data_IF_340992959415
#
_entry.id   IF_340992959415
#
_cell.length_a   1.000
_cell.length_b   1.000
_cell.length_c   1.000
_cell.angle_alpha   90.00
_cell.angle_beta   90.00
_cell.angle_gamma   90.00
#
_symmetry.space_group_name_H-M   'P 1'
#
loop_
_entity.id
_entity.type
_entity.pdbx_description
1 polymer ?
#
# COMPACT_ATOMS: atom_id res chain seq x y z
N UNK A 1 -14.14 7.97 5.31
CA UNK A 1 -12.94 7.05 5.61
C UNK A 1 -13.53 5.45 5.42
N UNK A 2 -13.66 5.02 6.21
CA UNK A 2 -13.84 3.28 6.00
C UNK A 2 -14.58 2.76 4.85
N UNK A 3 -15.59 3.09 4.19
CA UNK A 3 -16.63 2.69 3.04
C UNK A 3 -15.06 2.93 2.05
N UNK A 4 -14.31 4.18 2.02
CA UNK A 4 -13.50 4.69 0.98
C UNK A 4 -11.96 3.87 1.04
N UNK A 5 -12.14 2.85 2.03
CA UNK A 5 -10.89 2.43 2.47
C UNK A 5 -11.05 1.15 1.78
N UNK A 6 -12.48 0.53 2.61
CA UNK A 6 -12.87 -0.58 2.20
C UNK A 6 -12.74 -0.85 0.19
N UNK A 7 -13.65 0.20 -0.13
CA UNK A 7 -13.99 0.14 -1.53
C UNK A 7 -12.09 -0.11 -2.24
N UNK A 8 -11.25 1.18 -1.75
CA UNK A 8 -10.40 0.99 -2.36
C UNK A 8 -9.48 -0.47 -2.10
N UNK A 9 -9.46 -0.81 -0.81
CA UNK A 9 -8.39 -2.34 -0.62
C UNK A 9 -9.19 -3.43 -1.82
N UNK A 10 -10.59 -3.48 -2.09
CA UNK A 10 -11.12 -4.47 -2.83
C UNK A 10 -11.36 -4.14 -4.06
N UNK A 11 -10.90 -3.00 -5.02
CA UNK A 11 -10.73 -2.88 -5.98
C UNK A 11 -9.31 -3.10 -6.31
N UNK A 12 -8.19 -2.44 -5.36
CA UNK A 12 -6.17 -2.94 -5.59
C UNK A 12 -6.43 -4.35 -5.64
N UNK A 13 -7.05 -5.36 -4.88
CA UNK A 13 -6.69 -6.56 -4.59
C UNK A 13 -7.51 -7.21 -5.47
N UNK A 14 -8.42 -7.16 -5.87
CA UNK A 14 -9.10 -8.13 -7.00
C UNK A 14 -9.07 -7.62 -8.92
N UNK A 15 -8.63 -6.07 -8.89
CA UNK A 15 -8.86 -5.86 -9.87
C UNK A 15 -7.98 -4.66 -10.77
N UNK A 16 -6.87 -4.66 -9.69
CA UNK A 16 -5.74 -3.91 -9.75
C UNK A 16 -5.76 -2.11 -10.36
N UNK A 17 -6.66 -1.93 -9.89
CA UNK A 17 -7.44 -0.49 -10.14
C UNK A 17 -7.27 0.57 -8.59
N UNK A 18 -7.10 1.67 -9.00
CA UNK A 18 -7.00 2.45 -7.86
C UNK A 18 -8.02 4.03 -8.55
N UNK A 19 -9.33 3.61 -7.74
CA UNK A 19 -10.23 4.81 -7.72
C UNK A 19 -10.81 5.58 -7.22
N UNK A 20 -10.91 6.54 -8.80
CA UNK A 20 -10.88 8.09 -8.31
C UNK A 20 -11.78 8.21 -6.92
N UNK A 21 -11.75 9.48 -6.42
CA UNK A 21 -12.89 10.21 -5.13
C UNK A 21 -14.19 9.71 -5.94
N UNK A 22 -14.82 10.11 -7.06
CA UNK A 22 -15.60 10.16 -7.82
C UNK A 22 -16.49 8.71 -8.07
N UNK A 23 -15.34 7.71 -8.27
CA UNK A 23 -15.24 6.50 -8.48
C UNK A 23 -16.35 5.78 -7.34
N UNK A 24 -15.61 6.19 -6.41
CA UNK A 24 -15.73 5.57 -4.71
C UNK A 24 -17.16 6.43 -4.24
N UNK A 25 -17.21 7.13 -4.61
CA UNK A 25 -18.43 8.21 -4.72
C UNK A 25 -18.31 9.04 -3.17
N UNK A 26 -17.17 9.49 -2.62
CA UNK A 26 -16.65 10.30 -1.81
C UNK A 26 -16.32 11.46 -1.49
N UNK A 27 -16.39 12.15 -1.06
CA UNK A 27 -15.77 13.52 -0.58
C UNK A 27 -13.68 13.04 -0.24
N UNK A 28 -13.54 14.01 -0.79
CA UNK A 28 -12.10 13.87 -1.01
C UNK A 28 -10.99 13.75 0.42
N UNK A 29 -11.81 15.08 1.56
CA UNK A 29 -11.10 14.56 2.27
C UNK A 29 -11.27 13.11 2.99
N UNK A 30 -12.23 12.20 2.41
CA UNK A 30 -12.85 11.02 3.33
C UNK A 30 -12.36 10.13 2.58
N UNK A 31 -12.14 10.40 1.17
CA UNK A 31 -11.17 9.69 0.25
C UNK A 31 -9.50 9.03 0.58
N UNK A 32 -8.96 10.79 0.56
CA UNK A 32 -7.46 11.00 1.41
C UNK A 32 -7.15 10.15 2.71
N UNK A 33 -8.01 10.37 3.48
CA UNK A 33 -8.00 9.79 4.83
C UNK A 33 -7.80 8.24 4.79
N UNK A 34 -8.73 7.93 3.50
CA UNK A 34 -9.22 6.36 3.39
C UNK A 34 -7.72 5.73 2.90
N UNK A 35 -7.16 6.13 1.56
CA UNK A 35 -6.20 5.68 1.52
C UNK A 35 -4.42 5.88 2.50
N UNK A 36 -4.73 6.97 3.09
CA UNK A 36 -3.79 6.49 4.45
C UNK A 36 -4.26 5.20 4.99
N UNK A 37 -5.37 5.09 5.32
CA UNK A 37 -5.40 3.44 5.57
C UNK A 37 -5.24 2.25 5.16
N UNK A 38 -5.12 2.23 3.53
CA UNK A 38 -5.00 1.07 2.33
C UNK A 38 -4.01 1.06 2.37
N UNK A 39 -2.79 1.97 3.04
CA UNK A 39 -1.52 1.31 3.46
C UNK A 39 -1.25 0.87 4.04
N UNK A 40 -2.05 0.54 5.17
CA UNK A 40 -1.86 -1.06 6.07
C UNK A 40 -2.13 -1.90 5.84
N UNK A 41 -3.50 -2.02 5.18
CA UNK A 41 -4.61 -3.54 4.37
C UNK A 41 -3.18 -3.96 3.36
N UNK A 42 -2.88 -2.98 2.56
CA UNK A 42 -1.86 -3.33 1.68
C UNK A 42 -0.66 -3.65 1.68
N UNK A 43 -0.03 -3.24 3.15
CA UNK A 43 1.07 -4.23 3.82
C UNK A 43 0.76 -5.56 4.54
N UNK A 44 -0.36 -5.72 5.18
CA UNK A 44 -1.05 -7.21 5.41
C UNK A 44 -1.01 -7.92 4.43
N UNK A 45 -1.84 -7.53 2.87
CA UNK A 45 -2.15 -8.34 1.85
C UNK A 45 -0.43 -9.00 1.19
N UNK A 46 0.56 -8.35 1.31
CA UNK A 46 2.02 -8.19 0.92
C UNK A 46 2.90 -9.00 1.87
N UNK A 47 2.33 -8.71 3.47
CA UNK A 47 3.22 -9.86 4.31
C UNK A 47 2.49 -11.22 4.43
N UNK A 48 1.08 -11.35 4.00
CA UNK A 48 0.22 -12.96 3.69
C UNK A 48 0.97 -13.64 2.26
N UNK A 49 1.32 -12.75 1.48
CA UNK A 49 2.15 -13.36 -0.02
C UNK A 49 2.89 -13.87 0.34
N UNK A 50 4.15 -12.70 0.90
CA UNK A 50 5.41 -13.23 1.55
C UNK A 50 4.91 -14.68 2.06
N UNK A 51 4.47 -15.11 3.05
CA UNK A 51 4.16 -16.17 4.34
C UNK A 51 4.06 -17.32 3.51
N UNK A 52 2.82 -17.15 2.19
CA UNK A 52 2.47 -18.04 1.03
C UNK A 52 3.96 -18.59 -0.26
N UNK A 53 4.92 -17.66 0.33
CA UNK A 53 5.75 -18.31 -0.64
C UNK A 53 5.53 -17.04 -2.47
N UNK A 54 4.72 -15.91 -2.27
CA UNK A 54 4.29 -15.67 -3.25
C UNK A 54 5.05 -13.55 -3.26
N UNK A 55 6.10 -13.86 -2.62
CA UNK A 55 6.51 -12.65 -2.67
C UNK A 55 6.84 -11.33 -3.77
N UNK A 56 6.82 -11.89 -4.86
CA UNK A 56 6.85 -11.83 -6.05
C UNK A 56 5.35 -10.51 -6.48
N UNK A 57 4.35 -11.39 -5.96
CA UNK A 57 3.03 -10.65 -5.98
C UNK A 57 2.96 -9.50 -5.45
N UNK A 58 3.94 -9.33 -4.18
CA UNK A 58 4.07 -8.28 -3.10
C UNK A 58 4.37 -7.38 -4.33
N UNK A 59 5.63 -7.00 -5.11
CA UNK A 59 5.90 -5.87 -5.81
C UNK A 59 4.96 -4.76 -6.09
N UNK A 60 3.58 -5.18 -6.85
CA UNK A 60 2.70 -4.62 -7.37
C UNK A 60 1.87 -3.62 -6.30
N UNK A 61 1.42 -4.43 -5.27
CA UNK A 61 1.29 -3.77 -3.95
C UNK A 61 2.06 -2.61 -3.69
N UNK A 62 3.21 -3.37 -3.18
CA UNK A 62 4.04 -1.58 -2.58
C UNK A 62 4.02 -0.91 -3.84
N UNK A 63 4.42 -0.96 -5.13
CA UNK A 63 3.94 0.29 -6.16
C UNK A 63 2.67 1.54 -5.83
N UNK A 64 1.57 0.77 -5.48
CA UNK A 64 0.64 1.07 -5.26
C UNK A 64 0.40 2.00 -3.76
N UNK A 65 1.28 1.41 -2.66
CA UNK A 65 1.64 1.84 -1.48
C UNK A 65 2.57 2.97 -1.70
N UNK A 66 3.56 3.23 -3.13
CA UNK A 66 4.06 4.34 -3.28
C UNK A 66 3.48 5.51 -4.15
N UNK A 67 2.68 5.03 -4.76
CA UNK A 67 1.47 6.03 -5.42
C UNK A 67 0.59 6.61 -4.21
N UNK A 68 0.16 6.00 -3.71
CA UNK A 68 -0.35 6.37 -2.20
C UNK A 68 0.06 7.68 -1.52
N UNK A 69 1.49 7.40 -1.54
CA UNK A 69 2.24 8.12 -0.10
C UNK A 69 2.40 9.35 -1.29
N UNK A 70 2.45 8.85 -2.29
CA UNK A 70 2.98 10.43 -3.13
C UNK A 70 2.05 11.17 -3.72
N UNK A 71 0.67 10.84 -3.36
CA UNK A 71 -0.57 11.31 -3.46
C UNK A 71 -1.03 12.61 -2.39
N UNK A 72 -0.30 11.41 -1.71
CA UNK A 72 -0.94 12.02 -0.08
C UNK A 72 0.00 13.52 0.29
N UNK A 73 1.63 12.80 -0.07
CA UNK A 73 2.30 14.24 0.00
C UNK A 73 2.00 15.77 -1.36
N UNK A 74 1.49 15.21 -2.48
CA UNK A 74 1.06 16.14 -3.08
C UNK A 74 0.12 17.65 -2.08
N UNK A 75 -0.67 17.15 -1.07
CA UNK A 75 -1.71 17.68 -0.41
C UNK A 75 -1.44 18.26 0.86
N UNK A 76 0.35 18.58 0.89
CA UNK A 76 0.82 19.00 2.38
C UNK A 76 -0.01 20.70 2.28
N UNK A 77 -0.99 20.37 3.02
CA UNK A 77 -1.67 21.64 3.66
C UNK A 77 -1.76 22.00 5.08
N UNK A 78 -1.52 23.51 5.52
CA UNK A 78 -1.65 23.41 6.74
C UNK A 78 -2.69 22.69 7.54
N UNK A 79 -2.07 21.91 8.86
CA UNK A 79 -3.10 21.18 9.58
C UNK A 79 -4.63 21.39 9.81
N UNK A 80 -4.69 23.25 10.15
CA UNK A 80 -5.75 23.26 10.48
C UNK A 80 -6.76 23.51 9.30
N UNK A 81 -6.86 22.99 8.32
CA UNK A 81 -7.20 22.65 7.09
C UNK A 81 -7.21 20.85 6.92
N UNK A 82 -6.70 20.38 6.91
CA UNK A 82 -6.46 18.77 6.69
C UNK A 82 -6.94 17.87 7.64
N UNK A 83 -7.39 18.24 8.53
CA UNK A 83 -8.19 17.22 10.24
C UNK A 83 -6.96 16.18 10.20
N UNK A 84 -5.68 16.34 10.35
CA UNK A 84 -5.34 15.17 10.71
C UNK A 84 -3.86 14.35 9.26
N UNK A 85 -4.28 14.92 8.29
CA UNK A 85 -3.99 14.13 7.00
C UNK A 85 -2.19 13.71 7.04
N UNK A 86 -1.19 14.72 7.77
CA UNK A 86 0.05 15.06 8.02
C UNK A 86 0.26 13.57 8.70
N UNK A 87 -0.35 13.60 9.64
CA UNK A 87 -0.06 12.02 10.57
C UNK A 87 -0.16 10.97 9.78
N UNK A 88 -1.35 10.93 8.73
CA UNK A 88 -1.90 9.39 7.60
C UNK A 88 -0.46 9.58 6.92
N UNK A 89 -0.10 10.69 6.25
CA UNK A 89 1.27 10.74 5.65
C UNK A 89 2.66 10.38 5.84
N UNK A 90 2.62 10.57 7.38
CA UNK A 90 3.79 9.96 8.10
C UNK A 90 3.64 8.36 8.19
N UNK A 91 2.65 8.00 8.91
CA UNK A 91 2.03 6.67 9.05
C UNK A 91 2.31 5.46 7.70
N UNK A 92 1.73 6.28 6.38
CA UNK A 92 1.81 5.51 5.41
C UNK A 92 3.35 5.83 4.83
N UNK A 93 4.52 6.61 4.76
CA UNK A 93 5.16 6.43 4.91
C UNK A 93 6.20 5.52 5.37
N UNK A 94 6.06 5.60 6.78
CA UNK A 94 6.69 4.56 7.56
C UNK A 94 6.16 3.14 7.14
N UNK A 95 5.40 2.53 6.87
CA UNK A 95 4.83 1.37 6.32
C UNK A 95 5.36 1.27 5.01
N UNK A 96 5.44 1.96 4.28
CA UNK A 96 5.94 1.74 3.06
C UNK A 96 7.66 1.62 3.00
N UNK A 97 8.40 1.97 3.90
CA UNK A 97 9.96 1.70 4.07
C UNK A 97 9.72 0.33 4.29
N UNK A 98 9.36 -0.20 5.50
CA UNK A 98 9.20 -0.77 6.47
C UNK A 98 8.57 -2.27 4.93
N UNK A 99 7.95 -2.07 4.46
CA UNK A 99 6.85 -3.34 4.00
C UNK A 99 8.03 -3.52 2.07
N UNK A 100 9.08 -2.75 1.92
CA UNK A 100 9.99 -2.46 0.86
C UNK A 100 10.90 -3.44 1.19
N UNK A 101 11.49 -2.95 2.23
CA UNK A 101 12.68 -3.39 3.13
C UNK A 101 11.94 -5.30 3.38
N UNK A 102 10.79 -5.68 3.77
CA UNK A 102 10.34 -6.82 4.01
C UNK A 102 10.49 -7.66 2.56
N UNK A 103 9.61 -7.00 1.48
CA UNK A 103 9.78 -7.77 0.60
C UNK A 103 10.67 -7.87 -0.44
N UNK A 104 11.62 -7.09 -0.41
CA UNK A 104 13.38 -7.34 -0.79
C UNK A 104 14.07 -8.45 0.05
N UNK A 105 14.04 -8.39 1.36
CA UNK A 105 14.30 -9.62 1.98
C UNK A 105 13.75 -11.27 1.23
N UNK A 106 12.38 -10.89 1.39
CA UNK A 106 11.96 -12.02 0.82
C UNK A 106 11.98 -12.50 -0.43
N UNK A 107 11.75 -11.32 -1.58
CA UNK A 107 12.48 -11.75 -3.20
C UNK A 107 14.34 -12.60 -3.25
N UNK A 108 15.08 -11.48 -1.87
CA UNK A 108 15.86 -12.37 -2.22
C UNK A 108 16.37 -13.88 -1.69
N UNK A 109 16.03 -14.24 -0.10
CA UNK A 109 15.56 -15.66 0.16
C UNK A 109 15.26 -16.43 -0.63
N UNK A 110 14.03 -15.98 -1.90
CA UNK A 110 13.70 -17.20 -2.70
C UNK A 110 14.28 -17.20 -4.06
N UNK A 111 14.95 -15.85 -4.13
CA UNK A 111 16.21 -15.71 -5.28
C UNK A 111 17.60 -17.17 -4.86
N UNK A 112 17.69 -17.17 -3.87
CA UNK A 112 18.63 -18.23 -3.18
C UNK A 112 18.11 -19.63 -3.30
N UNK A 113 16.73 -19.63 -2.71
CA UNK A 113 16.31 -20.85 -2.86
C UNK A 113 16.36 -21.82 -4.26
N UNK A 114 16.21 -21.02 -5.44
CA UNK A 114 16.02 -21.28 -6.45
C UNK A 114 16.98 -21.71 -7.17
N UNK A 115 18.75 -20.71 -6.48
CA UNK A 115 20.13 -21.14 -6.97
C UNK A 115 20.31 -22.34 -6.38
N UNK A 116 20.25 -23.00 -5.33
CA UNK A 116 20.44 -24.02 -4.66
C UNK A 116 19.61 -25.06 -5.29
N UNK A 117 18.34 -24.88 -5.84
CA UNK A 117 17.62 -26.38 -6.57
C UNK A 117 18.35 -26.05 -7.81
N UNK A 118 18.83 -25.23 -8.48
CA UNK A 118 19.51 -25.44 -9.71
C UNK A 118 20.57 -26.21 -9.64
N UNK A 119 21.49 -26.37 -8.78
CA UNK A 119 22.82 -26.96 -8.78
C UNK A 119 22.99 -28.32 -7.93
N UNK A 120 21.48 -28.42 -8.09
CA UNK A 120 21.68 -30.36 -7.52
C UNK A 120 20.89 -30.91 -9.02
#
# INVERSE_FOLDING_TARGET
QEYAEAISVYSIITRNEILTPAEVGVELANYLAGLGDVCGELRRHILDLIRSGRAKDGEYFLEVMEEIYYLLMLFDYPDAITRGLRRKSDLARSMLERTRGDLTNALEISRMESLFLKTK
#
